data_IF_261002761772
#
_entry.id   IF_261002761772
#
_cell.length_a   1.000
_cell.length_b   1.000
_cell.length_c   1.000
_cell.angle_alpha   90.00
_cell.angle_beta   90.00
_cell.angle_gamma   90.00
#
_symmetry.space_group_name_H-M   'P 1'
#
loop_
_entity.id
_entity.type
_entity.pdbx_description
1 polymer ?
#
# COMPACT_ATOMS: atom_id res chain seq x y z
N UNK A 1 16.82 7.04 -1.92
CA UNK A 1 15.82 6.54 -1.04
C UNK A 1 15.16 7.39 -0.21
N UNK A 2 13.99 7.10 0.42
CA UNK A 2 13.43 7.99 0.97
C UNK A 2 12.56 7.05 2.35
N UNK A 3 13.10 7.84 3.51
CA UNK A 3 12.45 7.27 4.83
C UNK A 3 11.26 8.05 5.77
N UNK A 4 10.74 8.02 6.27
CA UNK A 4 9.85 6.90 6.72
C UNK A 4 8.94 6.45 5.40
N UNK A 5 8.69 4.88 5.25
CA UNK A 5 7.80 4.77 3.72
C UNK A 5 6.62 4.03 4.89
N UNK A 6 5.92 4.48 3.48
CA UNK A 6 4.15 4.04 4.29
C UNK A 6 4.06 2.86 3.93
N UNK A 7 3.25 1.44 4.36
CA UNK A 7 3.33 0.40 4.47
C UNK A 7 1.39 -0.53 4.75
N UNK A 8 1.40 -1.19 3.90
CA UNK A 8 -0.40 -1.75 4.44
C UNK A 8 0.21 -3.37 4.63
N UNK A 9 -0.63 -4.05 5.48
CA UNK A 9 -0.47 -5.58 5.63
C UNK A 9 -1.49 -5.78 4.08
N UNK A 10 -1.42 -7.43 4.84
CA UNK A 10 -1.97 -8.27 3.02
C UNK A 10 -3.53 -8.19 3.64
N UNK A 11 -3.85 -8.52 4.35
CA UNK A 11 -5.47 -8.13 5.27
C UNK A 11 -5.94 -6.71 4.99
N UNK A 12 -5.15 -5.09 4.40
CA UNK A 12 -5.64 -4.21 4.87
C UNK A 12 -7.02 -4.41 3.51
N UNK A 13 -7.93 -4.20 3.74
CA UNK A 13 -8.64 -3.68 3.08
C UNK A 13 -8.30 -2.64 1.66
N UNK A 14 -9.40 -2.91 0.47
CA UNK A 14 -8.89 -1.87 -0.94
C UNK A 14 -9.46 -0.30 -0.17
N UNK A 15 -10.28 -0.82 0.22
CA UNK A 15 -11.01 1.07 0.41
C UNK A 15 -9.77 1.37 1.46
N UNK A 16 -9.54 1.18 2.35
CA UNK A 16 -8.03 1.43 3.19
C UNK A 16 -7.27 1.84 2.56
N UNK A 17 -6.70 1.17 1.71
CA UNK A 17 -5.59 1.20 0.72
C UNK A 17 -6.04 1.92 -0.49
N UNK A 18 -7.00 2.52 -1.09
CA UNK A 18 -7.15 3.83 -1.70
C UNK A 18 -7.16 4.85 -0.58
N UNK A 19 -7.66 5.13 0.57
CA UNK A 19 -7.31 5.91 1.49
C UNK A 19 -6.68 6.42 1.75
N UNK A 20 -5.36 5.47 2.02
CA UNK A 20 -3.79 5.93 2.10
C UNK A 20 -3.29 6.10 1.18
N UNK A 21 -3.53 5.67 -0.37
CA UNK A 21 -2.74 6.41 -0.94
C UNK A 21 -3.08 7.16 -1.30
N UNK A 22 -4.25 8.33 -0.90
CA UNK A 22 -4.52 9.21 -1.42
C UNK A 22 -4.44 10.70 -0.22
N UNK A 23 -4.58 9.88 1.27
CA UNK A 23 -3.89 10.40 2.07
C UNK A 23 -2.86 10.99 2.23
N UNK A 24 -1.46 10.29 1.66
CA UNK A 24 -0.38 10.42 1.64
C UNK A 24 0.71 10.83 0.26
N UNK A 25 -0.79 10.86 -1.14
CA UNK A 25 -0.61 11.44 -1.99
C UNK A 25 0.83 10.74 -2.52
N UNK A 26 0.52 9.72 -2.70
CA UNK A 26 1.48 8.51 -3.65
C UNK A 26 0.62 7.22 -4.53
N UNK A 27 0.99 7.02 -5.44
CA UNK A 27 0.61 6.23 -6.11
C UNK A 27 0.75 4.66 -6.01
N UNK A 28 1.67 4.19 -5.46
CA UNK A 28 1.90 2.88 -4.53
C UNK A 28 2.11 2.86 -2.88
N UNK A 29 1.56 1.32 -2.34
CA UNK A 29 2.15 1.16 -1.25
C UNK A 29 2.24 -0.31 -1.15
N UNK A 30 3.79 -0.22 -0.50
CA UNK A 30 4.27 -1.73 -0.22
C UNK A 30 3.29 -2.51 0.71
N UNK A 31 2.99 -3.55 0.40
CA UNK A 31 2.61 -4.66 1.01
C UNK A 31 3.54 -5.76 2.28
N UNK A 32 3.76 -5.59 3.93
CA UNK A 32 4.53 -6.13 4.66
C UNK A 32 3.71 -7.33 5.10
N UNK A 33 4.61 -8.29 5.73
CA UNK A 33 3.90 -9.35 6.98
C UNK A 33 4.18 -9.20 7.92
N UNK A 34 3.56 -9.53 9.00
CA UNK A 34 4.17 -9.95 10.50
C UNK A 34 5.36 -9.53 11.17
N UNK A 35 6.57 -9.71 9.77
CA UNK A 35 8.03 -10.06 10.31
C UNK A 35 8.72 -8.58 9.45
N UNK A 36 7.85 -7.97 8.88
CA UNK A 36 7.84 -6.46 8.28
C UNK A 36 8.55 -6.60 6.97
N UNK A 37 8.85 -7.78 6.56
CA UNK A 37 8.81 -8.23 5.24
C UNK A 37 8.04 -7.87 3.87
N UNK A 38 8.23 -7.45 2.70
CA UNK A 38 8.04 -6.84 1.58
C UNK A 38 7.18 -8.29 1.14
N UNK A 39 6.42 -8.28 1.16
CA UNK A 39 5.38 -9.44 0.34
C UNK A 39 4.51 -9.03 -0.73
N UNK A 40 4.52 -7.93 -1.11
CA UNK A 40 3.96 -7.40 -2.27
C UNK A 40 3.77 -5.92 -2.80
N UNK A 41 3.12 -5.77 -3.51
CA UNK A 41 2.95 -3.96 -3.88
C UNK A 41 1.44 -3.93 -4.12
N UNK A 42 0.75 -2.52 -3.82
CA UNK A 42 -0.41 -2.30 -4.69
C UNK A 42 -0.27 -0.84 -4.56
N UNK A 43 -0.49 -0.35 -6.20
CA UNK A 43 -0.92 0.76 -6.98
C UNK A 43 -2.22 1.04 -6.95
N UNK A 44 -2.86 2.57 -7.54
CA UNK A 44 -4.05 3.23 -7.62
C UNK A 44 -4.30 2.62 -9.36
N UNK A 45 -3.60 2.06 -9.84
CA UNK A 45 -3.82 1.38 -11.43
C UNK A 45 -4.44 -0.19 -11.10
N UNK A 46 -3.85 -1.02 -9.30
CA UNK A 46 -4.48 -2.12 -9.40
C UNK A 46 -6.12 -2.09 -8.81
N UNK A 47 -6.23 -1.12 -8.17
CA UNK A 47 -7.42 -0.04 -7.49
C UNK A 47 -8.79 0.22 -8.85
N UNK A 48 -7.98 0.60 -9.63
CA UNK A 48 -9.00 1.00 -10.63
C UNK A 48 -9.43 0.01 -12.15
N UNK A 49 -8.38 -1.19 -11.97
CA UNK A 49 -8.72 -2.21 -12.73
C UNK A 49 -9.42 -3.46 -12.18
N UNK A 50 -10.28 -3.07 -11.49
CA UNK A 50 -11.15 -4.06 -10.65
C UNK A 50 -12.67 -3.62 -10.94
#
# INVERSE_FOLDING_TARGET
MTAPVVTVRPDTSVREIAQTLGRHRISAVPVVDDAGAVVGLVSEYDLIAR
#
